data_IF_961019538411
#
_entry.id   IF_961019538411
#
_cell.length_a   1.000
_cell.length_b   1.000
_cell.length_c   1.000
_cell.angle_alpha   90.00
_cell.angle_beta   90.00
_cell.angle_gamma   90.00
#
_symmetry.space_group_name_H-M   'P 1'
#
loop_
_entity.id
_entity.type
_entity.pdbx_description
1 polymer ?
#
# COMPACT_ATOMS: atom_id res chain seq x y z
N UNK A 1 6.42 15.03 -27.23
CA UNK A 1 7.46 15.91 -26.87
C UNK A 1 7.90 15.96 -25.46
N UNK A 2 8.76 16.11 -24.83
CA UNK A 2 9.48 15.85 -23.47
C UNK A 2 8.60 16.87 -22.65
N UNK A 3 7.64 16.82 -21.48
CA UNK A 3 7.63 17.94 -21.12
C UNK A 3 8.68 18.61 -20.09
N UNK A 4 8.18 20.13 -19.75
CA UNK A 4 9.54 20.66 -19.20
C UNK A 4 8.37 21.40 -18.46
N UNK A 5 8.80 20.87 -16.79
CA UNK A 5 8.31 21.38 -15.67
C UNK A 5 8.43 22.99 -15.89
N UNK A 6 10.00 23.47 -15.85
CA UNK A 6 10.30 24.66 -15.54
C UNK A 6 9.59 25.66 -16.54
N UNK A 7 8.76 25.67 -17.97
CA UNK A 7 8.45 26.42 -18.84
C UNK A 7 6.89 26.14 -18.34
N UNK A 8 6.30 24.84 -17.96
CA UNK A 8 5.08 25.24 -17.49
C UNK A 8 4.58 26.11 -16.18
N UNK A 9 5.93 25.45 -15.27
CA UNK A 9 5.63 26.47 -13.79
C UNK A 9 5.87 27.99 -14.44
N UNK A 10 6.31 28.90 -15.50
CA UNK A 10 6.40 29.70 -15.74
C UNK A 10 5.26 30.14 -16.68
N UNK A 11 4.51 29.33 -17.40
CA UNK A 11 3.40 29.36 -18.01
C UNK A 11 2.22 30.06 -16.78
N UNK A 12 2.00 28.79 -15.92
CA UNK A 12 1.06 28.40 -14.67
C UNK A 12 0.61 30.09 -13.93
N UNK A 13 2.56 30.52 -13.78
CA UNK A 13 2.45 31.95 -13.03
C UNK A 13 1.10 33.37 -13.54
N UNK A 14 0.94 33.09 -14.45
CA UNK A 14 0.19 34.50 -15.23
C UNK A 14 -1.61 33.94 -14.34
N UNK A 15 -1.89 32.68 -14.30
CA UNK A 15 -3.20 32.52 -14.08
C UNK A 15 -3.82 32.10 -12.44
N UNK A 16 -2.52 33.16 -11.57
CA UNK A 16 -3.02 33.25 -10.49
C UNK A 16 -4.26 31.85 -9.76
N UNK A 17 -3.07 31.01 -9.33
CA UNK A 17 -3.79 29.23 -9.31
C UNK A 17 -1.81 29.21 -8.47
N UNK A 18 -2.31 28.27 -7.38
CA UNK A 18 -1.48 27.36 -6.53
C UNK A 18 -0.38 26.70 -7.51
N UNK A 19 0.66 26.97 -7.76
CA UNK A 19 1.68 25.90 -8.49
C UNK A 19 2.23 25.31 -7.47
N UNK A 20 2.04 23.56 -7.45
CA UNK A 20 3.01 22.72 -7.64
C UNK A 20 4.58 22.84 -7.44
N UNK A 21 5.11 22.19 -6.79
CA UNK A 21 6.64 22.28 -7.03
C UNK A 21 6.87 21.71 -8.57
N UNK A 22 8.29 22.03 -8.97
CA UNK A 22 8.57 20.88 -10.66
C UNK A 22 8.28 19.74 -10.70
N UNK A 23 8.75 18.78 -9.33
CA UNK A 23 8.39 17.60 -8.95
C UNK A 23 7.79 17.05 -9.48
N UNK A 24 6.62 17.46 -8.90
CA UNK A 24 4.73 17.40 -8.43
C UNK A 24 4.67 17.64 -9.99
N UNK A 25 4.61 18.37 -10.36
CA UNK A 25 4.41 18.95 -11.79
C UNK A 25 4.52 17.93 -12.97
N UNK A 26 6.07 17.13 -13.11
CA UNK A 26 6.39 15.89 -13.99
C UNK A 26 5.90 15.00 -13.34
N UNK A 27 5.00 14.83 -11.96
CA UNK A 27 4.50 13.71 -11.41
C UNK A 27 3.33 13.36 -12.02
N UNK A 28 2.43 14.95 -11.75
CA UNK A 28 1.22 15.30 -12.23
C UNK A 28 1.30 14.89 -13.89
N UNK A 29 2.36 15.46 -14.32
CA UNK A 29 1.99 15.34 -15.78
C UNK A 29 2.08 14.34 -16.27
N UNK A 30 3.55 12.92 -15.72
CA UNK A 30 3.32 11.59 -15.79
C UNK A 30 2.30 10.63 -15.71
N UNK A 31 0.88 11.45 -14.86
CA UNK A 31 -0.48 11.05 -14.39
C UNK A 31 -1.47 11.64 -15.67
N UNK A 32 -1.50 12.51 -15.68
CA UNK A 32 -1.84 13.28 -16.94
C UNK A 32 -2.27 13.53 -18.33
N UNK A 33 -0.57 13.15 -18.61
CA UNK A 33 0.06 13.31 -19.87
C UNK A 33 -0.42 14.50 -20.52
N UNK A 34 -0.86 14.83 -21.86
CA UNK A 34 -1.02 15.72 -22.54
C UNK A 34 -2.21 16.57 -22.15
N UNK A 35 -3.03 15.89 -21.72
CA UNK A 35 -4.32 16.72 -21.28
C UNK A 35 -3.78 17.70 -19.76
N UNK A 36 -2.53 17.82 -19.03
CA UNK A 36 -2.14 18.39 -18.54
C UNK A 36 -1.50 19.70 -19.24
N UNK A 37 -0.73 19.51 -20.53
CA UNK A 37 -0.37 20.57 -21.71
C UNK A 37 -1.33 21.09 -22.15
N UNK A 38 -2.50 20.83 -22.09
CA UNK A 38 -3.73 21.55 -22.99
C UNK A 38 -4.15 22.30 -22.39
N UNK A 39 -4.65 21.76 -21.45
CA UNK A 39 -5.43 22.45 -20.07
C UNK A 39 -4.18 23.63 -20.06
N UNK A 40 -3.48 23.76 -19.33
CA UNK A 40 -2.02 24.50 -19.13
C UNK A 40 -2.27 26.16 -20.44
N UNK A 41 -2.26 25.33 -21.53
CA UNK A 41 -2.57 26.31 -23.00
C UNK A 41 -3.97 26.83 -23.02
N UNK A 42 -4.67 26.54 -23.08
CA UNK A 42 -6.15 26.90 -22.61
C UNK A 42 -6.10 27.51 -22.01
N UNK A 43 -6.20 27.66 -20.98
CA UNK A 43 -6.10 28.14 -19.58
C UNK A 43 -5.58 29.82 -19.87
N UNK A 44 -4.46 29.51 -20.02
CA UNK A 44 -3.64 30.73 -20.80
C UNK A 44 -4.26 31.55 -21.84
N UNK A 45 -5.03 30.78 -22.37
CA UNK A 45 -6.23 31.60 -23.69
C UNK A 45 -7.20 32.38 -23.26
N UNK A 46 -7.71 31.91 -21.42
CA UNK A 46 -8.52 32.45 -21.35
C UNK A 46 -10.05 31.01 -21.04
N UNK A 47 -9.63 29.74 -21.64
CA UNK A 47 -10.53 29.14 -21.38
C UNK A 47 -11.06 28.64 -19.84
N UNK A 48 -11.88 28.47 -19.00
CA UNK A 48 -12.31 29.07 -17.75
C UNK A 48 -12.80 27.71 -17.39
N UNK A 49 -12.82 26.42 -18.58
CA UNK A 49 -13.37 25.00 -18.54
C UNK A 49 -12.04 24.88 -17.63
N UNK A 50 -10.70 24.95 -18.29
CA UNK A 50 -9.20 24.22 -18.17
C UNK A 50 -8.91 25.34 -17.07
N UNK A 51 -8.88 25.60 -16.91
CA UNK A 51 -8.76 26.72 -15.25
C UNK A 51 -9.40 26.22 -14.28
N UNK A 52 -10.78 26.03 -14.20
CA UNK A 52 -11.11 25.16 -13.58
C UNK A 52 -10.83 23.52 -12.91
N UNK A 53 -10.41 22.76 -14.18
CA UNK A 53 -9.86 21.40 -14.04
C UNK A 53 -8.34 22.04 -13.23
N UNK A 54 -7.55 23.29 -13.52
CA UNK A 54 -6.18 23.37 -13.55
C UNK A 54 -6.30 23.15 -11.59
N UNK A 55 -7.08 24.15 -11.12
CA UNK A 55 -7.44 24.53 -9.88
C UNK A 55 -8.02 23.57 -8.92
N UNK A 56 -9.06 22.24 -9.74
CA UNK A 56 -9.30 21.35 -8.92
C UNK A 56 -8.47 20.28 -8.67
N UNK A 57 -7.25 20.17 -9.91
CA UNK A 57 -5.84 19.25 -9.22
C UNK A 57 -5.09 20.56 -8.64
N UNK A 58 -4.61 21.26 -8.65
CA UNK A 58 -3.65 21.93 -7.96
C UNK A 58 -3.97 22.08 -6.26
N UNK A 59 -4.93 22.52 -6.31
CA UNK A 59 -5.71 22.44 -5.03
C UNK A 59 -5.82 21.45 -3.86
N UNK A 60 -5.96 19.99 -4.55
CA UNK A 60 -6.00 18.65 -3.90
C UNK A 60 -4.37 18.21 -3.79
N UNK A 61 -3.84 18.44 -4.55
CA UNK A 61 -1.75 17.98 -4.24
C UNK A 61 -1.10 18.84 -3.46
N UNK A 62 -2.02 19.85 -2.94
CA UNK A 62 -0.88 20.87 -2.07
C UNK A 62 -0.81 20.20 -0.79
N UNK A 63 0.20 20.94 -0.68
CA UNK A 63 0.69 19.65 0.96
C UNK A 63 -0.09 20.16 2.16
N UNK A 64 -0.59 21.05 2.02
CA UNK A 64 -1.59 21.74 3.10
C UNK A 64 -3.05 21.02 2.95
N UNK A 65 -3.36 20.68 1.49
CA UNK A 65 -4.41 19.83 1.71
C UNK A 65 -3.90 18.24 2.12
N UNK A 66 -2.92 17.63 2.07
CA UNK A 66 -2.63 16.64 2.46
C UNK A 66 -2.51 16.09 3.98
N UNK A 67 -1.67 17.43 4.60
CA UNK A 67 -1.69 18.01 5.58
C UNK A 67 -3.17 17.91 6.60
N UNK A 68 -4.07 18.59 5.71
CA UNK A 68 -5.80 18.14 6.45
C UNK A 68 -6.13 17.04 6.46
N UNK A 69 -6.08 16.30 5.82
CA UNK A 69 -6.33 14.64 5.71
C UNK A 69 -5.82 14.08 6.49
N UNK A 70 -4.73 14.13 6.51
CA UNK A 70 -3.90 13.57 8.02
C UNK A 70 -4.70 14.10 9.23
N UNK A 71 -4.74 15.79 9.80
CA UNK A 71 -5.29 16.06 11.09
C UNK A 71 -6.60 15.64 10.79
N UNK A 72 -7.82 15.29 9.56
CA UNK A 72 -8.96 14.61 9.63
C UNK A 72 -9.36 13.60 9.88
N UNK A 73 -7.96 12.38 10.35
CA UNK A 73 -7.49 11.06 10.65
C UNK A 73 -8.11 10.45 9.34
N UNK A 74 -8.11 10.45 8.14
CA UNK A 74 -8.68 10.04 6.60
C UNK A 74 -7.59 9.06 6.39
N UNK A 75 -7.68 8.15 5.37
CA UNK A 75 -6.94 7.63 5.01
C UNK A 75 -6.08 8.24 3.85
N UNK A 76 -4.67 8.00 4.49
CA UNK A 76 -3.59 8.51 3.31
C UNK A 76 -3.83 8.30 1.65
N UNK A 77 -3.97 9.20 0.88
CA UNK A 77 -4.08 9.40 -0.55
C UNK A 77 -2.96 9.17 -1.55
N UNK A 78 -2.75 8.60 -2.63
CA UNK A 78 -1.61 8.72 -3.34
C UNK A 78 -2.05 9.77 -4.49
N UNK A 79 -0.65 10.16 -4.88
CA UNK A 79 -1.07 11.43 -6.01
C UNK A 79 -2.11 11.28 -7.02
N UNK A 80 -1.86 10.26 -7.53
CA UNK A 80 -3.09 9.94 -8.87
C UNK A 80 -4.66 9.98 -7.82
N UNK A 81 -4.71 9.67 -6.65
CA UNK A 81 -6.21 9.59 -6.26
C UNK A 81 -6.21 11.15 -5.82
N UNK A 82 -5.66 11.81 -5.61
CA UNK A 82 -5.48 13.50 -4.96
C UNK A 82 -6.05 14.17 -6.53
N UNK A 83 -5.23 13.80 -7.46
CA UNK A 83 -5.71 14.27 -8.90
C UNK A 83 -7.18 14.13 -9.27
N UNK A 84 -7.56 12.56 -9.19
CA UNK A 84 -8.66 12.66 -8.95
C UNK A 84 -10.19 13.24 -8.59
N UNK A 85 -9.50 13.04 -7.24
CA UNK A 85 -10.45 13.83 -6.29
C UNK A 85 -10.40 15.07 -6.91
N UNK A 86 -9.72 15.88 -7.54
CA UNK A 86 -9.36 17.29 -7.61
C UNK A 86 -10.42 17.38 -8.97
N UNK A 87 -10.35 16.50 -9.97
CA UNK A 87 -11.08 16.12 -10.78
C UNK A 87 -12.59 16.38 -11.72
N UNK A 88 -12.80 15.75 -9.55
CA UNK A 88 -14.42 15.60 -9.61
C UNK A 88 -14.86 16.49 -8.57
N UNK A 89 -14.65 17.05 -8.02
CA UNK A 89 -14.64 17.93 -6.82
C UNK A 89 -14.60 19.54 -7.23
N UNK A 90 -13.81 19.37 -7.92
CA UNK A 90 -12.88 20.44 -8.40
C UNK A 90 -11.76 21.74 -6.83
N UNK A 91 -12.35 22.69 -6.76
CA UNK A 91 -11.47 23.22 -5.76
C UNK A 91 -12.41 23.55 -4.35
N UNK A 92 -13.33 23.23 -4.35
CA UNK A 92 -14.39 23.05 -3.19
C UNK A 92 -13.93 22.11 -2.26
N UNK A 93 -13.36 20.84 -2.50
CA UNK A 93 -13.13 19.85 -1.50
C UNK A 93 -12.18 20.38 -1.06
N UNK A 94 -10.90 21.21 -1.12
CA UNK A 94 -9.99 21.70 -0.74
C UNK A 94 -10.04 22.48 0.29
N UNK A 95 -11.42 23.59 -0.49
CA UNK A 95 -11.65 24.96 0.47
C UNK A 95 -12.52 24.37 1.72
N UNK A 96 -13.37 23.31 1.50
CA UNK A 96 -14.19 22.74 2.74
C UNK A 96 -13.60 21.79 3.58
N UNK A 97 -12.40 21.33 2.93
CA UNK A 97 -11.16 20.72 4.01
C UNK A 97 -10.48 21.30 4.52
N UNK A 98 -10.34 22.59 4.08
CA UNK A 98 -9.41 23.64 5.07
C UNK A 98 -10.48 24.55 6.09
N UNK A 99 -11.84 24.63 5.70
CA UNK A 99 -13.15 25.27 6.88
C UNK A 99 -13.00 24.61 8.34
N UNK A 100 -13.33 22.97 7.71
CA UNK A 100 -13.45 21.88 8.62
C UNK A 100 -12.33 21.70 9.35
N UNK A 101 -11.29 21.38 8.54
CA UNK A 101 -9.79 21.54 9.84
C UNK A 101 -9.54 22.85 10.74
N UNK A 102 -9.48 23.92 9.94
CA UNK A 102 -10.00 24.94 10.96
C UNK A 102 -10.82 24.93 12.22
N UNK A 103 -11.80 24.39 12.04
CA UNK A 103 -12.76 24.50 13.29
C UNK A 103 -12.53 23.12 14.21
N UNK A 104 -11.49 22.80 14.23
CA UNK A 104 -10.84 21.16 14.56
C UNK A 104 -11.71 19.91 14.54
N UNK A 105 -12.07 19.76 13.12
CA UNK A 105 -12.67 18.97 12.66
C UNK A 105 -14.18 18.16 13.62
N UNK A 106 -14.68 19.49 13.73
CA UNK A 106 -16.24 18.79 14.64
C UNK A 106 -17.10 18.17 13.91
N UNK A 107 -17.68 17.55 14.48
CA UNK A 107 -19.11 16.32 13.72
C UNK A 107 -20.08 17.56 12.75
N UNK A 108 -20.23 17.83 11.93
CA UNK A 108 -20.96 18.30 10.98
C UNK A 108 -21.16 17.96 9.69
N UNK A 109 -22.31 18.59 9.38
CA UNK A 109 -22.63 18.01 7.85
C UNK A 109 -21.97 18.00 7.08
N UNK A 110 -20.80 18.81 6.49
CA UNK A 110 -19.91 19.27 6.06
C UNK A 110 -18.69 18.23 6.41
N UNK A 111 -18.92 18.26 7.19
CA UNK A 111 -17.42 17.09 7.54
C UNK A 111 -17.96 15.35 7.47
N UNK A 112 -19.24 14.94 7.53
CA UNK A 112 -19.57 13.71 6.89
C UNK A 112 -19.49 13.67 5.34
N UNK A 113 -20.26 15.04 5.13
CA UNK A 113 -19.97 14.70 3.45
C UNK A 113 -18.37 14.99 3.12
N UNK A 114 -17.42 15.70 3.03
CA UNK A 114 -15.78 15.36 3.17
C UNK A 114 -15.38 13.83 3.30
N UNK A 115 -15.77 13.32 4.67
CA UNK A 115 -15.35 12.00 4.96
C UNK A 115 -15.82 10.98 3.71
N UNK A 116 -17.22 11.35 3.75
CA UNK A 116 -18.03 10.04 2.45
C UNK A 116 -17.34 10.24 1.22
N UNK A 117 -17.54 11.36 0.70
CA UNK A 117 -17.17 11.90 -0.74
C UNK A 117 -15.35 11.53 -0.53
N UNK A 118 -14.70 11.70 0.27
CA UNK A 118 -13.14 11.13 0.11
C UNK A 118 -13.51 10.00 0.12
N UNK A 119 -13.79 8.79 0.96
CA UNK A 119 -13.69 7.55 1.02
C UNK A 119 -14.11 6.56 0.25
N UNK A 120 -15.27 7.17 -0.23
CA UNK A 120 -15.92 6.57 -1.79
C UNK A 120 -14.94 7.16 -2.97
N UNK A 121 -14.55 8.41 -3.20
CA UNK A 121 -13.57 8.53 -4.09
C UNK A 121 -11.76 7.67 -4.19
N UNK A 122 -11.69 7.37 -2.85
CA UNK A 122 -10.50 6.74 -2.32
C UNK A 122 -10.40 5.19 -2.88
N UNK A 123 -11.55 4.62 -2.31
CA UNK A 123 -11.55 3.10 -2.70
C UNK A 123 -11.75 3.35 -4.12
N UNK A 124 -12.72 4.22 -4.97
CA UNK A 124 -12.44 4.29 -6.20
C UNK A 124 -11.27 3.75 -7.05
N UNK A 125 -10.79 4.89 -6.59
CA UNK A 125 -9.29 5.32 -7.62
C UNK A 125 -8.56 4.54 -7.23
N UNK A 126 -8.58 4.07 -5.70
CA UNK A 126 -7.07 3.26 -5.56
C UNK A 126 -7.44 1.94 -5.93
N UNK A 127 -8.78 1.42 -6.49
CA UNK A 127 -8.74 0.26 -7.11
C UNK A 127 -8.73 0.18 -8.49
N UNK A 128 -8.91 1.34 -8.80
CA UNK A 128 -8.23 1.90 -10.63
C UNK A 128 -6.59 1.96 -10.77
N UNK A 129 -6.01 2.47 -9.61
CA UNK A 129 -4.44 2.34 -9.69
C UNK A 129 -4.24 0.72 -9.13
N UNK A 130 -4.96 -0.46 -8.53
CA UNK A 130 -4.71 -1.32 -8.32
C UNK A 130 -4.96 -2.22 -9.65
N UNK A 131 -6.12 -1.68 -10.59
CA UNK A 131 -6.23 -2.89 -11.91
C UNK A 131 -5.28 -2.26 -13.10
N UNK A 132 -4.88 -1.06 -12.87
CA UNK A 132 -3.26 -0.45 -14.25
C UNK A 132 -2.23 -1.07 -13.60
N UNK A 133 -2.07 -1.43 -12.39
CA UNK A 133 -0.87 -2.07 -12.40
C UNK A 133 -1.16 -3.17 -12.31
N UNK A 134 -1.80 -3.85 -12.22
CA UNK A 134 -2.03 -5.23 -12.89
C UNK A 134 -2.12 -5.67 -14.03
N UNK A 135 -2.91 -4.77 -15.07
CA UNK A 135 -3.01 -4.69 -16.10
C UNK A 135 -1.10 -4.59 -17.14
N UNK A 136 -0.38 -3.19 -16.76
CA UNK A 136 0.81 -2.95 -16.91
C UNK A 136 1.68 -4.19 -16.47
N UNK A 137 1.59 -4.70 -15.45
CA UNK A 137 2.09 -6.11 -15.21
C UNK A 137 2.10 -7.14 -16.09
N UNK A 138 0.65 -7.12 -16.26
CA UNK A 138 0.11 -8.14 -17.48
C UNK A 138 0.72 -8.32 -18.60
N UNK A 139 0.24 -6.96 -19.15
CA UNK A 139 1.21 -6.52 -20.22
C UNK A 139 2.71 -6.84 -20.80
N UNK A 140 3.53 -6.60 -19.88
CA UNK A 140 5.14 -6.98 -19.50
C UNK A 140 4.99 -8.48 -19.45
N UNK A 141 4.16 -8.94 -19.37
CA UNK A 141 4.09 -10.36 -19.19
C UNK A 141 3.33 -10.85 -20.90
N UNK A 142 2.99 -10.85 -21.49
CA UNK A 142 2.23 -11.07 -22.92
C UNK A 142 3.29 -11.16 -24.48
N UNK A 143 4.09 -11.94 -24.01
CA UNK A 143 4.74 -12.32 -25.31
C UNK A 143 4.04 -14.27 -24.76
N UNK A 144 2.90 -14.64 -25.58
CA UNK A 144 2.51 -16.11 -25.36
C UNK A 144 1.34 -16.09 -24.48
N UNK A 145 -0.01 -16.10 -25.00
CA UNK A 145 -1.04 -16.58 -24.64
C UNK A 145 -1.96 -17.89 -23.92
N UNK A 146 -3.06 -18.26 -23.59
CA UNK A 146 -4.35 -17.61 -23.39
C UNK A 146 -4.68 -17.80 -22.09
N UNK A 147 -5.96 -16.94 -21.79
CA UNK A 147 -6.58 -16.68 -20.64
C UNK A 147 -8.03 -18.02 -20.83
N UNK A 148 -8.27 -18.24 -19.59
CA UNK A 148 -9.52 -19.03 -19.38
C UNK A 148 -9.93 -18.24 -17.87
N UNK A 149 -10.82 -17.42 -18.33
CA UNK A 149 -11.58 -16.63 -17.34
C UNK A 149 -12.80 -17.93 -16.45
N UNK A 150 -13.08 -18.32 -15.40
CA UNK A 150 -14.25 -18.40 -14.84
C UNK A 150 -14.52 -17.89 -13.65
N UNK A 151 -16.05 -16.86 -14.18
CA UNK A 151 -16.63 -15.91 -13.24
C UNK A 151 -17.26 -16.91 -12.36
N UNK A 152 -17.30 -16.99 -11.43
CA UNK A 152 -18.65 -17.92 -10.75
C UNK A 152 -18.66 -16.58 -9.32
N UNK A 153 -19.99 -15.94 -9.31
CA UNK A 153 -20.68 -15.21 -8.32
C UNK A 153 -21.06 -15.68 -6.78
N UNK A 154 -20.49 -15.45 -5.74
CA UNK A 154 -21.55 -15.75 -4.12
C UNK A 154 -21.20 -14.45 -3.95
N UNK A 155 -21.80 -13.30 -3.29
CA UNK A 155 -21.28 -12.55 -2.57
C UNK A 155 -21.43 -12.80 -0.98
N UNK A 156 -20.07 -12.33 -0.51
CA UNK A 156 -20.46 -12.50 1.07
C UNK A 156 -19.48 -11.51 0.99
N UNK A 157 -19.30 -10.08 1.95
CA UNK A 157 -18.76 -9.28 2.22
C UNK A 157 -17.32 -9.87 2.05
N UNK A 158 -16.45 -9.41 0.84
CA UNK A 158 -15.47 -9.88 0.62
C UNK A 158 -14.14 -9.05 1.54
N UNK A 159 -14.02 -9.31 2.42
CA UNK A 159 -12.52 -8.88 3.08
C UNK A 159 -11.46 -8.95 1.71
N UNK A 160 -11.04 -7.76 1.45
CA UNK A 160 -9.88 -8.24 0.54
C UNK A 160 -8.83 -7.80 1.49
N UNK A 161 -8.32 -9.39 1.22
CA UNK A 161 -6.83 -8.94 2.05
C UNK A 161 -5.82 -8.66 1.33
N UNK A 162 -4.57 -7.67 1.83
CA UNK A 162 -3.56 -7.42 1.49
C UNK A 162 -2.45 -9.06 1.09
N UNK A 163 -1.76 -9.20 0.26
CA UNK A 163 -1.22 -10.31 0.13
C UNK A 163 -0.03 -9.61 -0.84
N UNK A 164 1.27 -10.50 -0.40
CA UNK A 164 2.38 -10.34 -0.99
C UNK A 164 3.05 -11.74 -0.68
N UNK A 165 3.20 -11.77 -2.27
CA UNK A 165 3.24 -13.45 -2.65
C UNK A 165 5.35 -13.73 -2.99
N UNK A 166 6.14 -14.65 -2.39
CA UNK A 166 7.28 -14.81 -2.56
C UNK A 166 7.22 -15.84 -3.65
N UNK A 167 8.07 -16.08 -4.68
CA UNK A 167 8.55 -16.99 -5.12
C UNK A 167 9.73 -17.91 -5.73
N UNK A 168 9.58 -18.82 -4.63
CA UNK A 168 10.84 -19.85 -5.00
C UNK A 168 10.99 -21.37 -6.39
N UNK A 169 11.81 -21.52 -6.46
CA UNK A 169 12.01 -22.72 -7.34
C UNK A 169 11.15 -23.84 -6.71
N UNK A 170 10.85 -24.07 -5.73
CA UNK A 170 10.36 -25.27 -5.37
C UNK A 170 9.32 -25.10 -4.49
N UNK A 171 9.04 -23.85 -3.94
CA UNK A 171 8.63 -23.27 -2.84
C UNK A 171 8.40 -21.84 -3.44
N UNK A 172 6.43 -21.51 -3.00
CA UNK A 172 5.99 -20.53 -2.73
C UNK A 172 5.55 -20.10 -1.54
N UNK A 173 5.66 -18.52 -1.20
CA UNK A 173 5.56 -18.29 0.37
C UNK A 173 4.02 -17.47 -0.03
N UNK A 174 3.29 -16.99 0.61
CA UNK A 174 1.98 -15.85 0.34
C UNK A 174 1.92 -15.09 2.02
N UNK A 175 2.49 -14.11 1.80
CA UNK A 175 2.12 -13.54 3.52
C UNK A 175 0.82 -12.38 3.23
N UNK A 176 -0.54 -12.80 3.89
CA UNK A 176 -1.45 -12.58 3.91
C UNK A 176 -2.04 -11.25 5.13
N UNK A 177 -2.29 -10.36 4.98
CA UNK A 177 -3.39 -9.69 6.52
C UNK A 177 -4.27 -10.24 6.58
N UNK A 178 -4.50 -10.57 8.10
CA UNK A 178 -5.10 -11.73 8.48
C UNK A 178 -5.82 -10.94 10.36
N UNK A 179 -7.16 -11.79 10.52
CA UNK A 179 -7.35 -11.07 11.89
C UNK A 179 -7.86 -11.98 12.98
N UNK A 180 -7.25 -12.51 13.90
CA UNK A 180 -7.57 -13.00 15.09
C UNK A 180 -8.74 -13.56 15.58
N UNK A 181 -9.49 -14.34 16.05
CA UNK A 181 -10.63 -14.69 16.57
C UNK A 181 -11.21 -13.30 17.51
N UNK A 182 -9.94 -12.27 18.08
CA UNK A 182 -10.46 -11.54 19.19
C UNK A 182 -10.63 -10.48 18.50
N UNK A 183 -10.48 -9.76 16.86
CA UNK A 183 -10.22 -8.89 16.16
C UNK A 183 -8.52 -8.34 15.98
N UNK A 184 -7.60 -9.03 16.57
CA UNK A 184 -6.22 -8.79 16.32
C UNK A 184 -5.39 -8.76 14.96
N UNK A 185 -4.91 -7.52 14.82
CA UNK A 185 -4.59 -7.91 13.15
C UNK A 185 -3.12 -8.17 13.16
N UNK A 186 -3.33 -9.33 12.24
CA UNK A 186 -2.00 -10.03 12.27
C UNK A 186 -1.32 -10.37 11.01
N UNK A 187 -0.51 -11.44 10.26
CA UNK A 187 -0.13 -12.22 8.86
C UNK A 187 -0.54 -13.45 9.22
N UNK A 188 -0.57 -13.80 8.12
CA UNK A 188 -0.68 -15.52 8.02
C UNK A 188 0.36 -16.11 7.07
N UNK A 189 1.28 -16.53 6.96
CA UNK A 189 2.01 -16.94 5.95
C UNK A 189 1.63 -18.47 5.58
N UNK A 190 1.40 -18.38 4.65
CA UNK A 190 1.20 -19.83 4.04
C UNK A 190 2.62 -20.32 2.79
N UNK A 191 2.71 -21.28 2.70
CA UNK A 191 3.66 -22.32 1.92
C UNK A 191 3.46 -23.44 1.09
N UNK A 192 3.36 -22.76 -0.44
CA UNK A 192 3.48 -24.01 -1.16
C UNK A 192 4.61 -24.55 -2.17
N UNK A 193 4.38 -26.34 -2.25
CA UNK A 193 5.02 -26.67 -2.79
C UNK A 193 5.12 -26.77 -4.56
N UNK A 194 6.04 -26.77 -5.38
CA UNK A 194 5.74 -26.29 -6.72
C UNK A 194 5.68 -27.78 -7.20
N UNK A 195 4.71 -27.73 -8.18
CA UNK A 195 3.67 -29.01 -8.66
C UNK A 195 4.63 -28.94 -10.68
N UNK A 196 4.80 -27.72 -10.81
CA UNK A 196 5.90 -27.73 -12.06
C UNK A 196 6.22 -26.40 -12.06
N UNK A 197 6.86 -25.43 -12.92
CA UNK A 197 7.47 -24.49 -13.13
C UNK A 197 6.77 -23.59 -12.98
N UNK A 198 7.05 -22.34 -12.05
CA UNK A 198 6.04 -21.20 -11.79
C UNK A 198 4.38 -21.80 -11.23
N UNK A 199 4.41 -22.98 -10.82
CA UNK A 199 3.08 -23.28 -10.62
C UNK A 199 3.02 -24.46 -9.30
N UNK A 200 2.17 -23.58 -8.10
CA UNK A 200 2.54 -24.27 -6.63
C UNK A 200 1.23 -24.91 -6.16
N UNK A 201 1.50 -26.17 -5.33
CA UNK A 201 0.05 -26.72 -4.65
C UNK A 201 -0.59 -26.27 -3.48
N UNK A 202 -1.40 -25.22 -3.62
CA UNK A 202 -1.82 -24.61 -2.89
C UNK A 202 -3.03 -25.00 -1.83
N UNK A 203 -3.43 -25.93 -2.24
CA UNK A 203 -4.47 -26.92 -1.98
C UNK A 203 -3.68 -27.43 -0.69
N UNK A 204 -2.22 -28.12 -0.97
CA UNK A 204 -1.72 -28.71 0.22
C UNK A 204 -1.00 -27.41 0.92
N UNK A 205 -1.12 -26.40 1.12
CA UNK A 205 -0.11 -25.24 1.52
C UNK A 205 0.14 -25.49 3.19
N UNK A 206 1.12 -25.45 3.79
CA UNK A 206 1.23 -25.42 5.56
C UNK A 206 0.83 -23.93 5.75
N UNK A 207 0.14 -23.71 6.71
CA UNK A 207 -0.39 -22.01 6.58
C UNK A 207 -0.29 -22.07 8.26
N UNK A 208 0.03 -21.20 8.41
CA UNK A 208 0.63 -20.72 9.98
C UNK A 208 0.06 -18.91 10.17
N UNK A 209 -1.04 -19.18 11.35
CA UNK A 209 -1.04 -17.02 11.41
C UNK A 209 -0.55 -17.06 12.63
N UNK A 210 0.45 -15.47 12.36
CA UNK A 210 1.32 -15.17 13.40
C UNK A 210 0.73 -14.48 14.56
N UNK A 211 1.09 -14.94 15.64
CA UNK A 211 0.35 -14.10 16.98
C UNK A 211 0.85 -12.70 16.79
N UNK A 212 0.14 -12.19 18.09
CA UNK A 212 0.62 -10.76 18.09
C UNK A 212 2.03 -10.33 19.19
N UNK A 213 2.39 -11.82 19.72
CA UNK A 213 4.10 -11.38 20.68
C UNK A 213 4.82 -11.97 19.61
N UNK A 214 4.64 -12.48 17.78
CA UNK A 214 5.51 -12.78 17.22
C UNK A 214 5.73 -11.99 16.71
N UNK A 215 5.23 -10.98 15.82
CA UNK A 215 5.10 -9.44 14.90
C UNK A 215 6.05 -9.21 15.11
N UNK A 216 6.74 -8.31 16.68
CA UNK A 216 8.00 -7.52 16.63
C UNK A 216 9.35 -8.10 16.34
N UNK A 217 9.11 -9.49 16.79
CA UNK A 217 10.43 -10.31 16.60
C UNK A 217 9.94 -10.60 14.86
N UNK A 218 9.21 -10.92 13.98
CA UNK A 218 9.11 -11.05 12.81
C UNK A 218 9.85 -9.86 12.05
N UNK A 219 9.24 -8.97 12.54
CA UNK A 219 9.65 -7.34 11.88
C UNK A 219 11.25 -7.31 11.83
N UNK A 220 11.17 -7.18 13.11
CA UNK A 220 13.13 -6.71 13.76
C UNK A 220 13.86 -7.99 12.63
N UNK A 221 13.08 -9.02 12.27
CA UNK A 221 14.36 -9.87 11.72
C UNK A 221 14.55 -9.71 10.51
N UNK A 222 13.21 -9.86 9.63
CA UNK A 222 12.69 -8.84 8.35
C UNK A 222 13.56 -7.66 8.26
N UNK A 223 13.97 -6.36 8.85
CA UNK A 223 14.44 -5.28 9.31
C UNK A 223 16.23 -5.19 9.25
N UNK A 224 16.67 -6.39 9.98
CA UNK A 224 17.91 -6.99 10.00
C UNK A 224 18.35 -6.38 11.62
N UNK A 225 17.17 -5.76 12.24
CA UNK A 225 18.01 -5.77 13.57
C UNK A 225 18.01 -7.17 14.52
N UNK A 226 17.75 -7.77 14.34
CA UNK A 226 18.31 -9.31 15.04
C UNK A 226 18.10 -10.36 13.71
N UNK A 227 19.23 -11.15 14.03
CA UNK A 227 19.76 -12.27 13.30
C UNK A 227 18.80 -13.20 12.81
N UNK A 228 17.80 -13.80 14.20
CA UNK A 228 16.77 -15.04 13.52
C UNK A 228 15.95 -14.50 14.40
N UNK A 229 14.60 -15.27 13.99
CA UNK A 229 13.56 -15.60 15.10
C UNK A 229 13.02 -16.75 14.52
N UNK A 230 12.59 -17.51 15.76
CA UNK A 230 11.81 -19.28 15.39
C UNK A 230 10.57 -19.37 16.16
N UNK A 231 9.52 -19.06 14.94
CA UNK A 231 7.90 -18.87 15.97
C UNK A 231 7.60 -20.52 16.09
N UNK A 232 7.48 -20.87 16.72
CA UNK A 232 7.33 -22.56 17.69
C UNK A 232 5.55 -22.48 18.12
N UNK A 233 5.24 -24.01 18.08
CA UNK A 233 3.91 -23.92 18.59
C UNK A 233 2.68 -23.77 18.33
N UNK A 234 3.03 -23.52 16.74
CA UNK A 234 1.54 -23.50 15.72
C UNK A 234 0.89 -24.64 15.34
N UNK A 235 -0.34 -24.82 14.93
CA UNK A 235 -1.25 -25.70 14.82
C UNK A 235 -1.88 -26.56 15.77
N UNK A 236 -2.86 -27.54 15.63
CA UNK A 236 -3.62 -27.91 17.19
C UNK A 236 -3.16 -28.38 17.50
N UNK A 237 -2.38 -29.48 17.24
CA UNK A 237 -0.98 -30.36 18.35
C UNK A 237 0.57 -29.51 18.13
N UNK A 238 0.72 -28.39 18.26
CA UNK A 238 1.82 -27.36 18.02
C UNK A 238 3.01 -28.39 17.03
N UNK A 239 2.38 -28.67 16.12
CA UNK A 239 2.83 -29.22 15.08
C UNK A 239 3.50 -28.50 14.23
N UNK A 240 3.40 -27.25 13.85
CA UNK A 240 3.90 -26.70 12.94
C UNK A 240 4.88 -24.78 13.82
N UNK A 241 6.04 -24.90 13.29
CA UNK A 241 6.82 -23.71 13.17
C UNK A 241 7.43 -23.31 12.40
N UNK A 242 7.97 -22.05 12.05
CA UNK A 242 8.57 -21.43 10.87
C UNK A 242 9.98 -20.89 11.34
N UNK A 243 10.73 -20.31 10.64
CA UNK A 243 12.14 -19.79 11.41
C UNK A 243 12.28 -19.19 10.41
N UNK A 244 13.07 -17.71 10.98
CA UNK A 244 13.51 -16.61 9.85
C UNK A 244 14.90 -16.09 10.27
N UNK A 245 15.93 -16.13 9.30
CA UNK A 245 17.26 -15.98 9.29
C UNK A 245 17.89 -15.00 8.39
N UNK A 246 18.75 -14.32 8.48
CA UNK A 246 19.37 -12.99 7.80
C UNK A 246 20.62 -13.64 6.95
N UNK A 247 20.32 -13.65 5.67
CA UNK A 247 22.09 -13.98 5.42
C UNK A 247 22.14 -13.29 4.42
N UNK A 248 23.63 -12.65 4.02
CA UNK A 248 24.20 -11.74 3.00
C UNK A 248 23.09 -11.67 1.67
N UNK A 249 22.48 -10.50 2.08
CA UNK A 249 21.50 -9.55 0.91
C UNK A 249 20.48 -10.24 0.70
N UNK A 250 19.76 -11.20 1.69
CA UNK A 250 18.72 -11.92 1.48
C UNK A 250 18.23 -12.53 2.93
N UNK A 251 17.20 -12.20 3.05
CA UNK A 251 16.43 -13.33 4.39
C UNK A 251 15.82 -14.43 4.14
N UNK A 252 15.89 -15.26 4.51
CA UNK A 252 15.96 -16.71 4.76
C UNK A 252 14.71 -17.14 5.33
N UNK A 253 13.68 -17.85 5.11
CA UNK A 253 12.47 -18.19 5.71
C UNK A 253 12.35 -19.47 5.11
N UNK A 254 12.01 -20.45 6.40
CA UNK A 254 11.48 -21.85 6.42
C UNK A 254 10.31 -22.05 6.94
N UNK A 255 9.15 -22.64 6.44
CA UNK A 255 7.68 -23.03 7.02
C UNK A 255 7.95 -24.54 7.52
N UNK A 256 7.20 -25.11 8.62
CA UNK A 256 7.15 -26.15 8.26
C UNK A 256 6.42 -27.13 9.28
N UNK A 257 6.12 -28.40 9.32
CA UNK A 257 5.09 -29.02 9.74
C UNK A 257 5.44 -30.45 10.30
N UNK A 258 5.25 -31.03 11.00
CA UNK A 258 5.63 -32.53 11.68
C UNK A 258 4.81 -33.81 9.92
N UNK A 259 6.39 -34.35 10.08
CA UNK A 259 5.26 -35.18 8.91
C UNK A 259 5.77 -35.15 7.32
N UNK A 260 6.11 -33.58 6.96
CA UNK A 260 6.16 -32.84 5.60
C UNK A 260 7.59 -32.54 5.38
N UNK A 261 8.05 -32.59 4.55
CA UNK A 261 9.44 -31.49 3.87
C UNK A 261 9.35 -30.15 4.30
N UNK A 262 10.80 -29.76 4.79
CA UNK A 262 10.80 -28.07 4.86
C UNK A 262 10.26 -27.37 3.78
N UNK A 263 9.50 -26.29 3.90
CA UNK A 263 9.06 -25.40 3.15
C UNK A 263 10.39 -24.09 3.19
N UNK A 264 10.97 -23.55 2.37
CA UNK A 264 11.66 -22.83 2.27
C UNK A 264 12.09 -21.85 1.11
N UNK A 265 12.20 -20.79 1.52
CA UNK A 265 12.34 -19.71 0.55
C UNK A 265 13.32 -18.54 0.41
N UNK A 266 14.30 -18.34 0.14
CA UNK A 266 14.84 -16.76 0.14
C UNK A 266 14.46 -15.91 -0.54
N UNK A 267 14.67 -14.45 0.53
CA UNK A 267 13.58 -13.11 0.53
C UNK A 267 14.36 -12.31 -0.38
N UNK A 268 14.70 -11.79 -1.54
CA UNK A 268 15.33 -10.83 -1.72
C UNK A 268 14.33 -9.78 -1.57
N UNK A 269 15.75 -8.55 -1.79
CA UNK A 269 14.85 -7.34 -0.92
C UNK A 269 13.85 -5.99 -1.37
N UNK A 270 13.74 -6.36 -2.49
CA UNK A 270 12.32 -6.11 -3.31
C UNK A 270 11.19 -6.88 -2.51
N UNK A 271 10.87 -7.88 -2.32
CA UNK A 271 9.84 -8.63 -2.01
C UNK A 271 10.03 -8.52 -0.71
N UNK A 272 10.90 -8.19 0.12
CA UNK A 272 11.45 -8.05 1.65
C UNK A 272 10.34 -6.48 2.06
N UNK A 273 10.67 -5.75 0.96
CA UNK A 273 10.19 -4.59 1.44
C UNK A 273 8.36 -4.75 1.43
N UNK A 274 8.07 -5.16 0.48
CA UNK A 274 6.27 -5.66 0.66
C UNK A 274 6.20 -6.16 2.17
N UNK A 275 6.96 -7.57 2.23
CA UNK A 275 6.43 -7.96 3.52
C UNK A 275 6.73 -6.87 4.65
N UNK A 276 7.89 -6.20 5.27
CA UNK A 276 7.71 -5.32 5.83
C UNK A 276 6.72 -4.47 6.06
N UNK A 277 6.43 -3.45 4.50
CA UNK A 277 5.07 -2.71 5.15
C UNK A 277 4.01 -3.71 4.92
N UNK A 278 3.56 -4.50 4.97
CA UNK A 278 2.41 -5.34 5.47
C UNK A 278 2.39 -5.12 6.99
N UNK A 279 3.39 -6.07 7.39
CA UNK A 279 4.38 -6.19 8.80
C UNK A 279 3.79 -4.93 9.86
N UNK A 280 4.10 -3.68 8.99
CA UNK A 280 4.13 -2.23 9.86
C UNK A 280 1.98 -1.96 9.90
N UNK A 281 1.80 -1.94 8.23
CA UNK A 281 0.53 -2.13 8.29
C UNK A 281 -0.35 -2.51 9.26
N UNK A 282 -0.08 -4.12 9.41
CA UNK A 282 -0.76 -4.51 10.54
C UNK A 282 -0.37 -4.07 11.99
N UNK A 283 0.29 -3.84 12.46
CA UNK A 283 0.85 -3.29 13.61
C UNK A 283 0.57 -2.30 14.32
N UNK A 284 0.11 -0.96 13.14
CA UNK A 284 -0.40 0.07 13.48
C UNK A 284 -1.63 0.03 13.56
N UNK A 285 -2.32 -1.11 12.75
CA UNK A 285 -4.13 -1.17 12.96
C UNK A 285 -4.03 -1.72 14.26
N UNK A 286 -3.13 -2.62 14.81
CA UNK A 286 -3.56 -2.80 16.68
C UNK A 286 -3.04 -1.82 17.44
N UNK A 287 -2.54 -1.21 17.02
CA UNK A 287 -1.79 0.68 17.99
C UNK A 287 -1.90 1.99 17.10
N UNK A 288 -2.94 2.37 17.05
CA UNK A 288 -3.31 3.32 15.81
C UNK A 288 -2.90 4.82 16.81
N UNK A 289 -2.64 4.76 17.65
CA UNK A 289 -1.74 5.72 18.35
C UNK A 289 -0.43 6.25 18.05
N UNK A 290 -0.01 4.85 17.87
CA UNK A 290 1.86 5.21 17.07
C UNK A 290 1.90 5.64 16.03
N UNK A 291 3.19 6.03 15.96
CA UNK A 291 3.50 6.84 14.44
C UNK A 291 4.46 5.29 14.05
N UNK A 292 4.92 5.54 12.61
CA UNK A 292 5.88 4.23 12.22
C UNK A 292 7.00 4.46 12.74
N UNK A 293 7.51 5.51 12.95
CA UNK A 293 8.89 6.11 13.61
C UNK A 293 8.82 5.33 15.24
N UNK A 294 7.71 5.98 15.98
CA UNK A 294 7.62 5.05 17.06
C UNK A 294 7.92 3.45 17.31
N UNK A 295 6.81 3.30 16.22
CA UNK A 295 6.74 1.57 16.11
C UNK A 295 8.29 0.67 15.69
N UNK A 296 8.57 1.66 14.87
CA UNK A 296 10.12 1.08 14.96
C UNK A 296 10.98 1.31 15.89
N UNK A 297 10.96 1.94 15.99
CA UNK A 297 12.21 2.17 17.26
C UNK A 297 11.53 1.62 18.71
N UNK A 298 10.65 0.86 19.02
CA UNK A 298 10.20 -0.38 19.72
C UNK A 298 10.59 -1.24 19.41
N UNK A 299 9.98 -1.79 18.36
CA UNK A 299 10.40 -2.88 17.89
C UNK A 299 12.39 -3.37 17.77
N UNK A 300 13.11 -2.11 17.54
CA UNK A 300 14.39 -2.57 17.45
C UNK A 300 14.60 -2.40 19.30
N UNK A 301 14.40 -1.98 20.24
CA UNK A 301 14.40 -1.88 21.52
C UNK A 301 14.33 -3.46 21.55
N UNK A 302 12.87 -4.19 21.30
CA UNK A 302 12.41 -5.51 21.21
C UNK A 302 13.77 -6.72 20.75
N UNK A 303 14.49 -6.44 19.61
CA UNK A 303 15.25 -6.69 18.45
C UNK A 303 16.61 -7.06 19.38
N UNK A 304 17.12 -6.04 20.39
CA UNK A 304 18.21 -5.75 21.11
C UNK A 304 18.32 -6.73 22.16
N UNK A 305 16.84 -7.00 23.04
CA UNK A 305 16.73 -7.84 23.87
C UNK A 305 16.48 -9.32 23.72
N UNK A 306 16.67 -9.46 22.45
CA UNK A 306 16.69 -10.74 22.12
C UNK A 306 18.25 -11.64 21.53
N UNK A 307 18.96 -10.03 21.43
CA UNK A 307 20.44 -10.75 21.44
C UNK A 307 20.68 -11.43 22.54
N UNK A 308 21.79 -12.75 22.60
CA UNK A 308 22.14 -13.05 23.67
C UNK A 308 23.30 -12.37 24.09
N UNK A 309 23.34 -12.08 25.67
CA UNK A 309 24.58 -10.65 25.71
C UNK A 309 25.90 -11.62 25.98
#
# INVERSE_FOLDING_TARGET
MRFDAQSASAKLSSLRIPIPSSDVLDEVYQSEGDALSDAIERAQAGDHTALHYLKGIFFTILPGCVERIRIANLPQPSLSVLINIGKVEGPKFSQQLKQWSDSGCADSDIGRYLCDTYRSLHQQFSCLEEQEVLIEAAEIQTSEEPVTSELSSESADKKTFVTRHVYGAKVALCFQSDTTRSGEHTIRIEAAEATASRTFNWAEKISIQLSGRELPGVLATFMQMQTKFDGKGHGAQNEKWFTIENQPGKVFISVNTKGRAPRSVPIGPGDCFGVVTLLIEQMLKNAPYLSADTLLNLVQRTAQMAEPA
#
